data_IF_722738775615
#
_entry.id   IF_722738775615
#
_cell.length_a   1.000
_cell.length_b   1.000
_cell.length_c   1.000
_cell.angle_alpha   90.00
_cell.angle_beta   90.00
_cell.angle_gamma   90.00
#
_symmetry.space_group_name_H-M   'P 1'
#
loop_
_entity.id
_entity.type
_entity.pdbx_description
1 polymer ?
#
# COMPACT_ATOMS: atom_id res chain seq x y z
N UNK A 1 11.05 -45.15 58.32
CA UNK A 1 11.84 -43.84 57.74
C UNK A 1 11.03 -43.27 56.72
N UNK A 2 10.88 -42.10 56.91
CA UNK A 2 11.34 -40.25 56.09
C UNK A 2 12.23 -40.70 55.17
N UNK A 3 11.78 -40.09 54.29
CA UNK A 3 11.05 -38.02 53.45
C UNK A 3 11.70 -38.54 52.11
N UNK A 4 10.58 -37.69 50.99
CA UNK A 4 10.95 -37.06 50.53
C UNK A 4 10.52 -36.34 49.33
N UNK A 5 9.36 -35.21 49.78
CA UNK A 5 8.82 -34.18 49.07
C UNK A 5 8.65 -34.41 47.34
N UNK A 6 7.04 -34.05 47.75
CA UNK A 6 6.39 -33.65 46.64
C UNK A 6 6.71 -31.96 46.29
N UNK A 7 7.80 -31.53 44.96
CA UNK A 7 7.74 -30.18 44.21
C UNK A 7 6.50 -29.64 43.34
N UNK A 8 6.01 -29.08 44.52
CA UNK A 8 4.81 -27.82 43.95
C UNK A 8 5.11 -27.00 43.71
N UNK A 9 5.12 -27.00 41.91
CA UNK A 9 5.69 -25.43 41.89
C UNK A 9 5.14 -24.86 41.77
N UNK A 10 4.67 -23.88 42.72
CA UNK A 10 4.05 -22.81 42.58
C UNK A 10 4.92 -21.44 41.28
N UNK A 11 3.79 -21.44 40.34
CA UNK A 11 3.76 -19.87 39.71
C UNK A 11 3.22 -19.05 40.41
N UNK A 12 3.92 -18.29 40.91
CA UNK A 12 3.62 -16.85 41.74
C UNK A 12 3.16 -15.95 40.68
N UNK A 13 1.65 -16.24 40.58
CA UNK A 13 1.39 -14.79 39.78
C UNK A 13 1.53 -13.26 40.35
N UNK A 14 2.79 -12.78 40.11
CA UNK A 14 2.69 -11.48 40.18
C UNK A 14 1.30 -10.65 40.06
N UNK A 15 0.65 -9.94 40.89
CA UNK A 15 -0.11 -9.03 40.61
C UNK A 15 0.56 -7.43 40.10
N UNK A 16 0.78 -7.42 38.84
CA UNK A 16 1.09 -5.95 38.50
C UNK A 16 0.27 -4.50 38.77
N UNK A 17 0.33 -4.70 40.23
CA UNK A 17 0.01 -3.17 40.98
C UNK A 17 0.59 -2.30 40.09
N UNK A 18 -0.06 -1.93 39.15
CA UNK A 18 0.09 -0.76 37.63
C UNK A 18 0.15 0.64 38.93
N UNK A 19 0.26 0.72 40.10
CA UNK A 19 0.39 1.94 40.76
C UNK A 19 1.50 2.19 41.15
N UNK A 20 2.73 1.74 41.16
CA UNK A 20 4.28 2.23 41.61
C UNK A 20 4.64 2.79 39.87
N UNK A 21 4.05 2.03 38.71
CA UNK A 21 4.65 3.04 37.43
C UNK A 21 4.76 4.89 37.60
N UNK A 22 5.48 5.50 37.37
CA UNK A 22 5.71 6.52 37.53
C UNK A 22 4.88 7.53 36.83
N UNK A 23 4.40 6.87 35.72
CA UNK A 23 3.73 7.71 34.95
C UNK A 23 2.07 7.67 35.33
N UNK A 24 1.70 6.43 36.04
CA UNK A 24 0.18 6.71 36.47
C UNK A 24 0.32 7.32 37.96
N UNK A 25 1.13 8.02 38.40
CA UNK A 25 1.34 8.82 39.69
C UNK A 25 0.52 9.72 39.37
N UNK A 26 -0.46 10.03 40.50
CA UNK A 26 -1.57 10.71 40.61
C UNK A 26 -0.72 12.36 39.84
N UNK A 27 0.44 13.34 40.29
CA UNK A 27 0.57 13.84 39.70
C UNK A 27 1.19 14.09 38.42
N UNK A 28 1.58 12.99 37.76
CA UNK A 28 1.25 13.08 36.68
C UNK A 28 0.03 12.31 35.59
N UNK A 29 -0.20 11.98 36.19
CA UNK A 29 -1.59 11.75 35.46
C UNK A 29 -2.55 13.47 35.63
N UNK A 30 -2.32 13.89 36.73
CA UNK A 30 -2.86 15.27 36.78
C UNK A 30 -2.03 16.39 35.72
N UNK A 31 -0.82 16.25 35.66
CA UNK A 31 -0.42 16.89 34.85
C UNK A 31 -1.14 16.38 33.35
N UNK A 32 -1.28 14.96 32.92
CA UNK A 32 -1.41 15.20 31.95
C UNK A 32 -2.96 15.54 31.71
N UNK A 33 -3.58 15.38 32.44
CA UNK A 33 -5.39 15.82 32.80
C UNK A 33 -4.94 17.67 31.91
N UNK A 34 -4.06 18.24 32.82
CA UNK A 34 -4.04 19.60 32.65
C UNK A 34 -3.52 19.85 30.95
N UNK A 35 -2.53 19.06 30.31
CA UNK A 35 -2.39 19.03 28.80
C UNK A 35 -3.67 19.00 28.20
N UNK A 36 -4.99 18.12 28.64
CA UNK A 36 -6.04 17.72 27.96
C UNK A 36 -7.13 19.06 28.06
N UNK A 37 -6.40 19.40 29.22
CA UNK A 37 -7.36 20.73 29.65
C UNK A 37 -7.58 22.13 28.99
N UNK A 38 -7.27 22.14 27.61
CA UNK A 38 -7.50 23.71 26.93
C UNK A 38 -8.29 24.53 27.60
N UNK A 39 -7.94 25.92 27.77
CA UNK A 39 -8.32 26.59 28.53
C UNK A 39 -9.39 27.61 27.66
N UNK A 40 -9.34 27.11 25.90
CA UNK A 40 -9.67 28.01 25.34
C UNK A 40 -10.98 26.96 24.65
N UNK A 41 -12.20 27.57 24.81
CA UNK A 41 -13.12 27.16 23.48
C UNK A 41 -12.91 26.97 22.23
N UNK A 42 -11.59 26.17 21.71
CA UNK A 42 -11.84 25.63 20.24
C UNK A 42 -12.77 25.26 19.60
N UNK A 43 -13.69 25.98 18.98
CA UNK A 43 -14.30 25.95 18.45
C UNK A 43 -14.14 25.34 16.99
N UNK A 44 -13.06 24.36 17.15
CA UNK A 44 -13.14 23.25 16.16
C UNK A 44 -14.20 22.16 16.06
N UNK A 45 -15.23 22.33 15.65
CA UNK A 45 -16.26 21.30 14.81
C UNK A 45 -15.39 20.22 13.74
N UNK A 46 -15.46 19.04 14.83
CA UNK A 46 -14.45 18.04 14.00
C UNK A 46 -13.28 17.39 14.16
N UNK A 47 -12.41 17.81 15.15
CA UNK A 47 -11.03 16.85 15.09
C UNK A 47 -11.16 15.53 15.79
N UNK A 48 -12.15 15.66 16.16
CA UNK A 48 -12.49 14.24 16.76
C UNK A 48 -13.00 13.15 16.21
N UNK A 49 -13.22 14.19 14.84
CA UNK A 49 -13.94 12.63 13.46
C UNK A 49 -12.59 12.38 12.86
N UNK A 50 -11.25 13.25 12.57
CA UNK A 50 -10.47 12.81 12.26
C UNK A 50 -8.92 11.89 12.64
N UNK A 51 -9.42 11.53 14.05
CA UNK A 51 -8.97 10.47 14.22
C UNK A 51 -9.04 9.30 13.90
N UNK A 52 -7.60 8.35 13.72
CA UNK A 52 -7.78 7.51 12.74
C UNK A 52 -8.29 5.78 13.83
N UNK A 53 -8.40 6.27 14.90
CA UNK A 53 -8.93 5.42 15.07
C UNK A 53 -10.22 5.97 16.92
N UNK A 54 -11.35 5.13 16.94
CA UNK A 54 -12.56 5.83 17.39
C UNK A 54 -13.21 4.96 18.25
N UNK A 55 -13.43 5.08 19.44
CA UNK A 55 -14.40 4.47 20.01
C UNK A 55 -16.08 5.01 20.04
N UNK A 56 -17.31 4.27 20.50
CA UNK A 56 -18.70 4.71 19.79
C UNK A 56 -18.78 5.47 20.33
N UNK A 57 -18.20 6.14 21.30
CA UNK A 57 -18.70 7.25 22.12
C UNK A 57 -18.59 8.38 21.77
N UNK A 58 -17.36 8.76 20.74
CA UNK A 58 -16.54 9.93 19.49
C UNK A 58 -18.12 9.65 18.70
N UNK A 59 -18.64 8.68 18.08
CA UNK A 59 -19.60 8.68 17.20
C UNK A 59 -20.95 9.56 17.60
N UNK A 60 -20.83 8.96 18.64
CA UNK A 60 -22.63 10.15 19.04
C UNK A 60 -22.65 11.49 19.28
N UNK A 61 -21.41 12.02 19.58
CA UNK A 61 -20.80 13.12 19.73
C UNK A 61 -21.29 14.10 18.41
N UNK A 62 -20.43 13.47 17.43
CA UNK A 62 -20.12 14.37 16.42
C UNK A 62 -21.37 14.46 15.49
N UNK A 63 -22.97 13.70 15.55
CA UNK A 63 -23.93 13.07 15.36
C UNK A 63 -25.03 14.38 15.98
N UNK A 64 -24.46 15.36 16.56
CA UNK A 64 -25.72 15.99 17.59
C UNK A 64 -25.55 17.61 16.77
N UNK A 65 -24.21 17.68 16.12
CA UNK A 65 -23.74 19.15 16.07
C UNK A 65 -23.60 19.75 15.14
N UNK A 66 -24.08 19.29 13.78
CA UNK A 66 -24.11 19.80 12.43
C UNK A 66 -25.30 20.01 11.15
N UNK A 67 -25.88 20.52 11.15
CA UNK A 67 -26.64 20.83 9.79
C UNK A 67 -26.19 20.88 8.56
N UNK A 68 -24.59 20.96 8.70
CA UNK A 68 -23.73 21.49 7.55
C UNK A 68 -23.31 19.64 6.60
N UNK A 69 -23.69 19.65 4.92
CA UNK A 69 -23.59 18.60 4.31
C UNK A 69 -22.66 17.67 5.33
N UNK A 70 -23.23 16.52 5.26
CA UNK A 70 -22.74 15.61 5.55
C UNK A 70 -22.40 14.61 4.95
N UNK A 71 -20.59 14.61 5.02
CA UNK A 71 -19.90 13.75 4.26
C UNK A 71 -19.91 12.69 5.09
N UNK A 72 -20.40 11.34 4.37
CA UNK A 72 -20.51 10.26 5.01
C UNK A 72 -19.84 9.34 5.60
N UNK A 73 -19.37 9.57 7.16
CA UNK A 73 -18.38 8.82 7.72
C UNK A 73 -18.22 7.53 7.27
N UNK A 74 -16.68 7.04 6.86
CA UNK A 74 -16.71 6.03 6.85
C UNK A 74 -15.64 5.24 7.91
N UNK A 75 -16.11 4.12 8.07
CA UNK A 75 -15.29 3.45 9.51
C UNK A 75 -15.30 1.79 9.14
N UNK A 76 -14.47 1.09 9.83
CA UNK A 76 -14.99 -0.46 10.11
C UNK A 76 -14.79 -1.10 11.47
N UNK A 77 -14.65 -2.20 12.07
CA UNK A 77 -14.81 -2.41 13.41
C UNK A 77 -12.91 -3.45 12.96
N UNK A 78 -12.29 -2.82 14.33
CA UNK A 78 -10.46 -3.05 14.16
C UNK A 78 -10.10 -4.06 15.43
N UNK A 79 -11.38 -3.88 15.98
CA UNK A 79 -10.53 -4.29 17.62
C UNK A 79 -11.92 -4.27 18.49
N UNK A 80 -11.33 -4.92 19.58
CA UNK A 80 -12.19 -4.64 20.99
C UNK A 80 -11.03 -4.49 21.94
N UNK A 81 -11.30 -3.41 22.66
CA UNK A 81 -10.46 -3.26 24.26
C UNK A 81 -10.56 -4.41 25.20
N UNK A 82 -9.64 -5.01 25.50
CA UNK A 82 -9.92 -5.89 26.32
C UNK A 82 -9.53 -5.39 28.29
N UNK A 83 -10.47 -5.87 28.88
CA UNK A 83 -9.70 -5.01 30.25
C UNK A 83 -9.11 -6.19 31.14
N UNK A 84 -8.12 -4.87 31.91
CA UNK A 84 -7.44 -6.18 32.69
C UNK A 84 -7.24 -5.72 34.22
N UNK A 85 -8.85 -4.65 34.51
CA UNK A 85 -8.78 -4.62 35.48
C UNK A 85 -10.69 -4.46 35.58
N UNK A 86 -11.22 -4.89 36.82
CA UNK A 86 -12.51 -5.07 36.62
C UNK A 86 -13.14 -3.21 37.44
N UNK A 87 -12.59 -2.69 36.90
CA UNK A 87 -12.82 -1.30 37.93
C UNK A 87 -12.96 0.57 37.03
N UNK A 88 -13.26 -0.03 35.91
CA UNK A 88 -13.85 0.45 34.72
C UNK A 88 -14.39 -0.39 33.51
N UNK A 89 -16.08 0.47 33.87
CA UNK A 89 -17.20 -0.07 32.89
C UNK A 89 -16.65 0.78 31.63
N UNK A 90 -16.34 0.08 30.33
CA UNK A 90 -16.29 0.93 29.37
C UNK A 90 -17.51 0.20 28.57
N UNK A 91 -18.36 1.31 28.43
CA UNK A 91 -19.95 1.10 28.07
C UNK A 91 -20.31 0.10 26.37
N UNK A 92 -18.83 0.47 25.65
CA UNK A 92 -18.60 -0.31 24.30
C UNK A 92 -17.03 -0.55 24.08
N UNK A 93 -17.02 -1.97 24.03
CA UNK A 93 -15.52 -2.07 24.04
C UNK A 93 -14.76 -1.79 22.86
N UNK A 94 -15.53 -1.67 21.35
CA UNK A 94 -15.44 -1.46 20.18
C UNK A 94 -14.45 -0.39 19.88
N UNK A 95 -13.27 -0.67 19.24
CA UNK A 95 -12.78 -0.07 18.60
C UNK A 95 -12.61 -0.11 16.91
N UNK A 96 -12.59 0.89 16.47
CA UNK A 96 -13.12 1.53 14.91
C UNK A 96 -11.95 1.92 14.57
N UNK A 97 -11.91 1.86 12.85
CA UNK A 97 -10.89 2.16 12.16
C UNK A 97 -11.59 3.32 11.12
N UNK A 98 -11.27 4.99 11.36
CA UNK A 98 -11.58 6.00 10.57
C UNK A 98 -10.75 5.72 9.27
N UNK A 99 -11.90 5.39 8.01
CA UNK A 99 -11.81 5.62 6.48
C UNK A 99 -11.49 7.11 6.00
N UNK A 100 -12.32 8.00 6.79
CA UNK A 100 -13.03 9.09 6.46
C UNK A 100 -11.47 10.42 6.04
N UNK A 101 -10.83 10.35 7.36
CA UNK A 101 -9.37 10.80 7.91
C UNK A 101 -8.19 10.07 6.54
N UNK A 102 -7.74 10.67 5.92
CA UNK A 102 -5.93 10.12 5.52
C UNK A 102 -5.52 10.13 6.30
N UNK A 103 -4.94 8.38 6.62
CA UNK A 103 -3.83 7.83 7.87
C UNK A 103 -2.83 7.29 7.38
N UNK A 104 -1.68 6.93 8.36
CA UNK A 104 -1.03 6.02 8.32
C UNK A 104 -0.51 5.35 9.44
N UNK A 105 -0.87 3.75 9.00
CA UNK A 105 -0.58 2.57 9.96
C UNK A 105 0.78 1.96 9.51
N UNK A 106 1.32 1.75 11.02
CA UNK A 106 2.70 0.93 10.82
C UNK A 106 2.46 -0.52 12.01
N UNK A 107 2.55 -1.20 11.23
CA UNK A 107 1.92 -2.81 11.69
C UNK A 107 3.26 -3.40 11.94
N UNK A 108 3.79 -3.86 13.49
CA UNK A 108 5.14 -4.39 13.72
C UNK A 108 4.79 -5.26 14.58
N UNK A 109 5.55 -6.90 14.63
CA UNK A 109 5.30 -7.73 16.00
C UNK A 109 6.51 -8.93 14.89
N UNK A 110 6.24 -10.08 16.20
CA UNK A 110 6.73 -11.14 15.93
C UNK A 110 6.53 -12.03 14.80
N UNK A 111 6.85 -12.92 14.05
CA UNK A 111 6.32 -13.63 13.02
C UNK A 111 5.39 -14.82 13.64
N UNK A 112 4.13 -14.30 12.80
CA UNK A 112 2.67 -15.61 13.05
C UNK A 112 2.02 -14.66 14.06
N UNK A 113 2.47 -13.60 14.33
CA UNK A 113 1.24 -12.27 15.53
C UNK A 113 0.05 -11.85 14.79
N UNK A 114 -0.16 -12.09 13.18
CA UNK A 114 -1.25 -12.01 13.05
C UNK A 114 -0.93 -10.21 12.37
N UNK A 115 -0.09 -9.83 11.70
CA UNK A 115 0.32 -8.61 11.83
C UNK A 115 -0.20 -9.12 9.68
N UNK A 116 -0.42 -9.50 9.08
CA UNK A 116 -1.20 -9.52 7.68
C UNK A 116 -2.63 -10.11 8.02
N UNK A 117 -2.61 -10.56 9.04
CA UNK A 117 -4.55 -11.03 9.09
C UNK A 117 -5.00 -9.03 9.64
N UNK A 118 -4.18 -8.48 10.32
CA UNK A 118 -4.43 -6.97 10.65
C UNK A 118 -4.20 -6.26 9.67
N UNK A 119 -3.62 -6.50 8.81
CA UNK A 119 -3.93 -5.55 7.51
C UNK A 119 -4.81 -6.09 6.59
N UNK A 120 -5.37 -6.89 6.32
CA UNK A 120 -6.38 -7.66 5.37
C UNK A 120 -7.55 -7.47 6.07
N UNK A 121 -8.00 -7.15 7.10
CA UNK A 121 -9.05 -6.30 8.06
C UNK A 121 -8.81 -5.26 7.67
N UNK A 122 -7.97 -4.27 7.78
CA UNK A 122 -7.97 -2.81 7.13
C UNK A 122 -7.95 -2.75 5.99
N UNK A 123 -7.80 -4.03 4.82
CA UNK A 123 -8.57 -3.58 3.52
C UNK A 123 -9.58 -3.58 3.38
N UNK A 124 -10.13 -4.79 4.05
CA UNK A 124 -11.59 -5.07 4.18
C UNK A 124 -12.46 -3.86 4.46
N UNK A 125 -12.13 -3.70 5.80
CA UNK A 125 -12.97 -2.01 6.37
C UNK A 125 -12.79 -1.16 5.03
N UNK A 126 -11.91 -1.19 4.44
CA UNK A 126 -11.28 -0.14 3.25
C UNK A 126 -12.40 -0.21 2.02
N UNK A 127 -12.40 -1.66 1.59
CA UNK A 127 -12.41 -2.50 0.10
C UNK A 127 -14.00 -3.04 0.04
N UNK A 128 -14.79 -3.32 1.12
CA UNK A 128 -16.14 -4.07 1.55
C UNK A 128 -16.64 -3.57 2.32
N UNK A 129 -18.15 -3.06 1.78
CA UNK A 129 -19.55 -2.74 2.27
C UNK A 129 -19.55 -3.71 3.21
N UNK A 130 -19.89 -3.46 4.49
CA UNK A 130 -20.00 -5.09 5.25
C UNK A 130 -20.71 -4.37 6.79
N UNK A 131 -20.91 -5.30 7.10
CA UNK A 131 -21.82 -5.03 9.04
C UNK A 131 -20.68 -5.02 9.75
N UNK A 132 -19.48 -5.01 9.56
CA UNK A 132 -18.49 -4.44 10.29
C UNK A 132 -18.07 -2.86 10.54
N UNK A 133 -19.21 -2.05 9.38
CA UNK A 133 -18.71 -1.31 9.46
C UNK A 133 -19.70 0.13 8.82
N UNK A 134 -19.66 0.97 7.83
CA UNK A 134 -19.77 2.10 6.97
C UNK A 134 -19.20 2.07 5.95
N UNK A 135 -19.49 1.66 4.91
CA UNK A 135 -18.61 2.22 3.65
C UNK A 135 -19.41 2.53 2.91
N UNK A 136 -20.17 3.59 2.18
CA UNK A 136 -20.88 3.93 1.67
C UNK A 136 -19.71 4.20 -0.22
N UNK A 137 -18.40 4.49 0.09
CA UNK A 137 -17.97 4.73 -1.22
C UNK A 137 -16.51 3.91 -0.87
N UNK A 138 -16.18 2.65 -1.27
CA UNK A 138 -15.12 1.67 -1.60
C UNK A 138 -14.28 2.35 -2.09
N UNK A 139 -12.72 2.11 -1.33
CA UNK A 139 -11.69 2.80 -1.68
C UNK A 139 -11.01 1.70 -2.94
N UNK A 140 -10.06 1.91 -3.69
CA UNK A 140 -8.71 1.20 -4.19
C UNK A 140 -7.78 1.07 -4.13
N UNK A 141 -7.15 -0.59 -3.25
CA UNK A 141 -6.15 -0.43 -2.71
C UNK A 141 -5.15 -0.88 -3.55
N UNK A 142 -3.88 -0.40 -3.24
CA UNK A 142 -2.45 -1.32 -4.01
C UNK A 142 -1.47 -1.91 -2.79
N UNK A 143 -1.54 -2.88 -3.06
CA UNK A 143 -0.30 -3.78 -1.73
C UNK A 143 0.92 -3.57 -2.56
N UNK A 144 1.98 -3.46 -1.93
CA UNK A 144 3.50 -3.70 -2.64
C UNK A 144 3.80 -4.79 -1.29
N UNK A 145 4.46 -6.24 -2.28
CA UNK A 145 4.46 -7.19 -1.39
C UNK A 145 5.57 -7.69 -1.77
N UNK A 146 6.35 -7.41 -0.74
CA UNK A 146 7.42 -8.10 -1.04
C UNK A 146 7.82 -9.37 -0.51
N UNK A 147 7.88 -10.52 -1.09
CA UNK A 147 8.85 -11.32 -0.21
C UNK A 147 9.96 -12.14 -1.19
N UNK A 148 10.85 -12.77 -0.01
CA UNK A 148 11.52 -13.12 -0.71
C UNK A 148 11.72 -14.83 -1.21
N UNK A 149 11.16 -14.85 -2.65
CA UNK A 149 10.60 -16.16 -3.35
C UNK A 149 12.02 -17.22 -3.10
N UNK A 150 11.76 -17.99 -2.59
CA UNK A 150 12.99 -19.11 -2.12
C UNK A 150 12.92 -20.28 -3.14
N UNK A 151 12.35 -20.91 -3.88
CA UNK A 151 12.12 -21.51 -4.50
C UNK A 151 10.97 -21.39 -6.40
N UNK A 152 11.34 -22.13 -7.13
CA UNK A 152 10.99 -22.27 -8.42
C UNK A 152 9.21 -23.02 -8.26
N UNK A 153 8.82 -23.85 -7.52
CA UNK A 153 8.08 -24.80 -6.90
C UNK A 153 7.11 -24.43 -6.58
N UNK A 154 7.14 -23.70 -4.92
CA UNK A 154 6.00 -23.10 -4.20
C UNK A 154 6.43 -21.90 -3.43
N UNK A 155 5.58 -21.26 -3.61
CA UNK A 155 5.54 -20.14 -3.14
C UNK A 155 3.85 -19.76 -2.33
N UNK A 156 3.65 -19.09 -1.76
CA UNK A 156 2.84 -18.69 -0.63
C UNK A 156 1.94 -17.16 -1.10
N UNK A 157 0.47 -17.21 -2.08
CA UNK A 157 0.06 -16.28 -2.08
C UNK A 157 0.26 -15.27 -0.92
N UNK A 158 0.20 -13.83 -1.41
CA UNK A 158 -0.06 -12.63 -0.83
C UNK A 158 -1.24 -12.87 0.33
N UNK A 159 -1.25 -12.45 1.85
CA UNK A 159 -2.64 -12.67 2.36
C UNK A 159 -3.72 -12.15 1.68
N UNK A 160 -3.25 -10.05 1.10
CA UNK A 160 -4.03 -10.11 0.91
C UNK A 160 -4.79 -10.16 -0.42
N UNK A 161 -4.24 -10.87 -1.14
CA UNK A 161 -4.67 -11.61 -2.44
C UNK A 161 -5.85 -12.52 -2.04
N UNK A 162 -5.64 -12.73 -0.95
CA UNK A 162 -7.16 -13.64 -0.59
C UNK A 162 -8.57 -12.70 -0.70
N UNK A 163 -8.46 -11.72 -0.33
CA UNK A 163 -9.58 -10.57 -0.68
C UNK A 163 -10.11 -10.80 -1.84
N UNK A 164 -9.87 -11.86 -3.06
CA UNK A 164 -10.29 -12.00 -4.48
C UNK A 164 -11.56 -13.16 -4.11
N UNK A 165 -12.05 -13.38 -2.50
CA UNK A 165 -12.63 -14.85 -1.88
C UNK A 165 -14.27 -13.96 -1.95
N UNK A 166 -14.10 -12.58 -2.17
CA UNK A 166 -15.21 -11.70 -1.88
C UNK A 166 -15.62 -11.53 -3.44
N UNK A 167 -16.88 -11.52 -3.77
CA UNK A 167 -17.38 -11.09 -5.40
C UNK A 167 -17.60 -9.98 -5.86
N UNK A 168 -17.29 -8.98 -5.02
CA UNK A 168 -17.35 -7.82 -5.16
C UNK A 168 -16.12 -7.20 -5.44
N UNK A 169 -14.98 -7.91 -5.08
CA UNK A 169 -13.70 -7.38 -5.02
C UNK A 169 -12.95 -7.91 -6.71
N UNK A 170 -12.20 -7.19 -7.18
CA UNK A 170 -11.30 -7.71 -8.27
C UNK A 170 -9.74 -7.60 -7.71
N UNK A 171 -9.24 -8.74 -7.65
CA UNK A 171 -7.70 -8.49 -7.68
C UNK A 171 -6.66 -8.97 -8.97
N UNK A 172 -6.17 -8.18 -8.90
CA UNK A 172 -5.33 -8.46 -10.21
C UNK A 172 -3.42 -8.22 -9.14
N UNK A 173 -2.50 -8.99 -9.78
CA UNK A 173 -1.14 -9.29 -9.34
C UNK A 173 -0.38 -9.16 -10.59
N UNK A 174 0.52 -8.67 -10.18
CA UNK A 174 1.41 -7.60 -11.10
C UNK A 174 3.18 -8.35 -10.52
N UNK A 175 3.61 -8.79 -10.93
CA UNK A 175 5.02 -8.97 -10.50
C UNK A 175 6.36 -9.11 -11.55
N UNK A 176 7.49 -9.04 -11.45
CA UNK A 176 8.35 -9.32 -12.78
C UNK A 176 8.34 -10.10 -13.40
N UNK A 177 9.06 -9.10 -14.93
CA UNK A 177 8.58 -10.19 -15.58
C UNK A 177 9.59 -11.63 -15.75
N UNK A 178 10.20 -11.65 -15.16
CA UNK A 178 11.25 -12.68 -14.67
C UNK A 178 10.59 -13.85 -14.07
N UNK A 179 9.75 -13.43 -13.27
CA UNK A 179 9.16 -14.72 -11.99
C UNK A 179 7.68 -15.01 -12.31
N UNK A 180 7.20 -14.46 -13.93
CA UNK A 180 5.89 -14.64 -14.44
C UNK A 180 4.92 -16.25 -14.07
N UNK A 181 5.89 -17.32 -14.07
CA UNK A 181 5.27 -18.28 -14.22
C UNK A 181 5.47 -18.71 -13.00
N UNK A 182 6.23 -18.47 -12.45
CA UNK A 182 6.32 -19.39 -10.75
C UNK A 182 4.95 -18.82 -9.79
N UNK A 183 4.64 -16.92 -10.14
CA UNK A 183 3.66 -16.25 -9.45
C UNK A 183 2.49 -17.25 -9.98
N UNK A 184 1.88 -17.24 -11.28
CA UNK A 184 0.88 -18.13 -12.12
C UNK A 184 0.96 -19.14 -11.09
N UNK A 185 2.01 -20.53 -10.97
CA UNK A 185 1.90 -21.86 -10.15
C UNK A 185 1.22 -20.80 -8.56
N UNK A 186 1.97 -20.06 -8.49
CA UNK A 186 1.42 -19.92 -6.60
C UNK A 186 0.47 -19.54 -6.29
N UNK A 187 -0.42 -18.69 -7.12
CA UNK A 187 -1.45 -17.81 -7.44
C UNK A 187 -2.73 -18.68 -7.66
N UNK A 188 -2.56 -20.01 -8.66
CA UNK A 188 -3.47 -20.62 -9.57
C UNK A 188 -4.73 -20.94 -8.52
N UNK A 189 -4.45 -21.53 -7.08
CA UNK A 189 -5.58 -21.57 -6.81
C UNK A 189 -6.80 -20.52 -6.02
N UNK A 190 -6.02 -19.31 -6.64
CA UNK A 190 -7.26 -18.12 -6.08
C UNK A 190 -7.58 -18.09 -8.29
N UNK A 191 -8.83 -17.11 -8.32
CA UNK A 191 -9.41 -16.82 -9.23
C UNK A 191 -8.91 -15.23 -9.64
N UNK A 192 -7.41 -15.20 -9.64
CA UNK A 192 -6.83 -13.93 -9.73
C UNK A 192 -6.09 -13.77 -11.27
N UNK A 193 -5.97 -12.84 -11.94
CA UNK A 193 -5.36 -12.45 -13.11
C UNK A 193 -3.98 -11.88 -12.72
N UNK A 194 -2.97 -12.73 -13.13
CA UNK A 194 -1.52 -12.73 -12.99
C UNK A 194 -1.09 -12.40 -13.95
N UNK A 195 -0.46 -10.92 -14.24
CA UNK A 195 0.50 -10.42 -15.49
C UNK A 195 1.56 -10.46 -15.31
N UNK A 196 2.59 -10.05 -15.99
CA UNK A 196 3.67 -9.74 -15.89
C UNK A 196 3.77 -7.59 -15.72
N UNK A 197 5.04 -7.29 -14.82
CA UNK A 197 4.67 -5.94 -14.49
C UNK A 197 5.51 -5.37 -15.72
N UNK A 198 4.83 -4.95 -16.85
CA UNK A 198 5.33 -4.11 -18.01
C UNK A 198 5.21 -2.60 -18.32
N UNK A 199 6.20 -1.93 -18.03
CA UNK A 199 5.97 -0.59 -18.37
C UNK A 199 5.90 -0.30 -19.67
N UNK A 200 4.71 0.61 -19.86
CA UNK A 200 4.53 1.30 -21.58
C UNK A 200 5.52 2.34 -21.66
N UNK A 201 6.15 2.50 -22.65
CA UNK A 201 7.42 3.98 -23.07
C UNK A 201 6.11 5.38 -22.96
N UNK A 202 4.55 5.00 -22.93
CA UNK A 202 3.97 6.25 -22.46
C UNK A 202 4.04 6.86 -21.09
N UNK A 203 4.86 5.60 -20.36
CA UNK A 203 4.51 5.63 -19.01
C UNK A 203 6.33 6.53 -18.39
N UNK A 204 6.94 6.47 -19.21
CA UNK A 204 8.34 6.80 -19.07
C UNK A 204 8.87 8.03 -19.29
N UNK A 205 9.31 8.36 -18.14
CA UNK A 205 9.57 9.80 -17.86
C UNK A 205 11.61 10.01 -17.59
N UNK A 206 12.02 10.92 -17.61
CA UNK A 206 13.59 11.04 -16.78
C UNK A 206 14.20 10.23 -15.86
N UNK A 207 12.85 10.35 -14.97
CA UNK A 207 13.21 10.03 -13.46
C UNK A 207 13.23 8.75 -13.13
N UNK A 208 11.82 8.06 -13.95
CA UNK A 208 11.26 6.88 -14.09
C UNK A 208 12.26 5.91 -14.82
N UNK A 209 12.81 6.55 -15.77
CA UNK A 209 13.73 5.78 -16.80
C UNK A 209 15.11 5.59 -15.81
N UNK A 210 15.50 6.72 -15.06
CA UNK A 210 16.76 6.64 -14.23
C UNK A 210 16.54 6.08 -12.86
N UNK A 211 15.27 5.79 -12.26
CA UNK A 211 14.83 4.83 -11.42
C UNK A 211 14.56 3.67 -11.38
N UNK A 212 14.71 2.98 -12.57
CA UNK A 212 14.86 2.09 -14.12
C UNK A 212 15.98 1.21 -13.44
N UNK A 213 16.52 2.30 -14.40
CA UNK A 213 18.20 2.09 -14.27
C UNK A 213 19.20 2.18 -13.06
N UNK A 214 18.67 1.68 -11.52
CA UNK A 214 19.24 2.25 -10.89
C UNK A 214 20.37 2.91 -10.26
N UNK A 215 19.94 4.47 -11.03
CA UNK A 215 20.80 5.61 -11.24
C UNK A 215 20.69 6.40 -10.05
N UNK A 216 21.98 6.62 -9.22
CA UNK A 216 21.51 7.12 -7.97
C UNK A 216 21.22 6.77 -6.66
N UNK A 217 20.69 5.06 -6.40
CA UNK A 217 20.43 4.37 -5.43
C UNK A 217 21.89 4.37 -4.00
N UNK A 218 22.90 4.53 -5.01
CA UNK A 218 24.11 4.11 -4.07
C UNK A 218 24.64 5.76 -3.45
N UNK A 219 25.22 5.83 -2.74
CA UNK A 219 25.74 7.29 -2.58
C UNK A 219 27.24 7.55 -2.94
N UNK A 220 27.35 6.82 -4.52
CA UNK A 220 28.02 7.16 -5.08
C UNK A 220 28.33 8.17 -6.39
N UNK A 221 29.02 9.14 -6.54
CA UNK A 221 28.96 10.21 -7.59
C UNK A 221 28.08 9.59 -8.93
N UNK A 222 27.68 10.52 -9.28
CA UNK A 222 27.06 9.85 -10.80
C UNK A 222 27.42 9.83 -11.84
N UNK A 223 27.20 8.72 -12.67
CA UNK A 223 28.63 8.28 -13.81
C UNK A 223 28.60 9.33 -15.03
N UNK A 224 29.42 9.38 -15.27
CA UNK A 224 29.53 10.29 -16.20
C UNK A 224 28.75 10.23 -17.86
N UNK A 225 28.41 8.76 -18.39
CA UNK A 225 27.58 8.77 -19.18
C UNK A 225 26.12 9.11 -18.76
N UNK A 226 25.75 9.29 -17.98
CA UNK A 226 24.65 9.58 -17.22
C UNK A 226 24.04 10.74 -17.71
N UNK A 227 25.04 12.03 -17.86
CA UNK A 227 24.88 13.53 -18.37
C UNK A 227 24.64 13.53 -20.03
N UNK A 228 25.41 12.35 -20.71
CA UNK A 228 24.89 12.54 -21.82
C UNK A 228 23.38 11.81 -22.22
N UNK A 229 23.03 10.79 -21.60
CA UNK A 229 22.21 10.25 -21.43
C UNK A 229 20.60 10.89 -21.30
N UNK A 230 21.20 12.10 -19.95
CA UNK A 230 19.98 13.27 -19.63
C UNK A 230 20.35 14.25 -20.70
N UNK A 231 21.22 14.57 -21.13
CA UNK A 231 21.37 15.85 -22.44
C UNK A 231 19.83 15.01 -23.56
N UNK A 232 20.54 13.99 -23.95
CA UNK A 232 19.65 13.53 -25.22
C UNK A 232 18.19 12.98 -24.30
N UNK A 233 17.65 12.65 -23.45
CA UNK A 233 16.28 12.72 -23.01
C UNK A 233 15.75 14.31 -22.92
N UNK A 234 16.60 15.36 -22.79
CA UNK A 234 16.26 16.86 -23.17
C UNK A 234 16.12 17.20 -23.98
N UNK A 235 16.56 16.75 -24.88
CA UNK A 235 17.05 17.57 -26.61
C UNK A 235 15.83 16.57 -27.53
N UNK A 236 15.11 15.44 -26.85
CA UNK A 236 14.22 14.86 -27.37
C UNK A 236 12.50 15.12 -26.43
N UNK A 237 12.85 15.53 -25.69
CA UNK A 237 11.30 16.40 -24.97
C UNK A 237 11.42 17.21 -25.30
N UNK A 238 12.42 18.54 -26.19
CA UNK A 238 12.56 19.69 -26.60
C UNK A 238 11.25 19.50 -28.63
N UNK A 239 12.32 18.37 -28.90
CA UNK A 239 11.21 17.59 -30.35
C UNK A 239 9.58 17.38 -30.05
N UNK A 240 9.56 16.32 -29.18
CA UNK A 240 8.12 16.05 -28.37
C UNK A 240 7.10 17.34 -28.27
N UNK A 241 7.79 18.25 -27.53
CA UNK A 241 7.23 19.37 -27.54
C UNK A 241 6.71 20.36 -28.46
N UNK A 242 7.72 20.07 -29.70
CA UNK A 242 7.26 20.98 -30.66
C UNK A 242 6.49 20.03 -31.97
N UNK A 243 6.41 18.93 -31.69
CA UNK A 243 6.18 18.16 -32.78
C UNK A 243 4.42 17.03 -32.12
N UNK A 244 4.17 17.48 -30.64
CA UNK A 244 3.43 17.33 -30.44
C UNK A 244 2.85 15.06 -30.24
N UNK A 245 4.59 14.87 -30.41
CA UNK A 245 4.32 13.37 -29.85
C UNK A 245 4.63 12.86 -28.72
N UNK A 246 4.22 11.71 -28.69
CA UNK A 246 4.91 11.10 -27.40
C UNK A 246 6.07 10.60 -27.53
N UNK A 247 7.14 10.08 -26.15
CA UNK A 247 8.19 9.76 -26.32
C UNK A 247 8.27 8.12 -26.82
N UNK A 248 9.43 8.30 -27.19
CA UNK A 248 9.32 6.87 -28.42
C UNK A 248 11.17 6.00 -27.99
N UNK A 249 10.97 4.81 -27.24
CA UNK A 249 12.32 4.27 -26.23
C UNK A 249 12.80 3.96 -27.70
N UNK A 250 12.78 3.57 -28.33
CA UNK A 250 13.59 3.07 -29.48
C UNK A 250 14.16 4.26 -30.17
N UNK A 251 14.14 5.07 -30.40
CA UNK A 251 14.55 6.57 -31.02
C UNK A 251 15.47 6.68 -29.46
N UNK A 252 15.01 6.83 -28.44
CA UNK A 252 16.03 7.15 -27.52
C UNK A 252 17.04 6.19 -27.32
N UNK A 253 17.08 4.93 -27.58
CA UNK A 253 18.19 4.05 -27.36
C UNK A 253 19.07 4.06 -28.95
N UNK A 254 18.55 4.37 -30.33
CA UNK A 254 19.20 4.60 -31.32
C UNK A 254 20.57 5.80 -30.79
N UNK A 255 19.57 7.21 -30.22
CA UNK A 255 19.87 8.34 -30.11
C UNK A 255 21.37 7.89 -28.84
N UNK A 256 21.20 6.78 -28.21
CA UNK A 256 22.12 6.74 -27.10
C UNK A 256 23.43 5.83 -27.70
N UNK A 257 22.86 5.10 -28.16
CA UNK A 257 24.19 4.33 -28.91
C UNK A 257 24.99 5.23 -29.99
N UNK A 258 24.42 5.84 -30.81
CA UNK A 258 25.05 6.61 -31.80
C UNK A 258 26.08 8.02 -31.18
N UNK A 259 25.43 7.93 -29.65
CA UNK A 259 26.54 9.12 -28.85
C UNK A 259 27.89 8.36 -29.07
N UNK A 260 29.13 9.33 -29.10
CA UNK A 260 30.04 9.28 -28.63
C UNK A 260 30.67 8.44 -27.45
N UNK A 261 30.19 8.03 -26.66
CA UNK A 261 30.24 7.17 -25.64
C UNK A 261 31.69 6.28 -25.81
N UNK A 262 32.71 6.44 -24.75
CA UNK A 262 33.57 5.46 -25.06
C UNK A 262 33.32 3.96 -24.72
N UNK A 263 33.63 2.87 -25.34
CA UNK A 263 33.34 1.27 -24.81
C UNK A 263 33.12 1.10 -23.40
N UNK A 264 33.93 1.44 -22.59
CA UNK A 264 33.83 1.98 -21.14
C UNK A 264 32.94 2.53 -20.60
N UNK A 265 32.34 3.16 -20.58
CA UNK A 265 31.07 3.89 -20.61
C UNK A 265 29.61 3.52 -21.01
N UNK A 266 29.77 2.27 -22.35
CA UNK A 266 28.71 1.75 -23.11
C UNK A 266 28.37 1.03 -22.27
N UNK A 267 29.12 -0.15 -22.01
CA UNK A 267 29.18 -1.73 -21.22
C UNK A 267 28.17 -0.88 -20.02
N UNK A 268 28.20 -0.44 -18.98
CA UNK A 268 27.16 -0.71 -17.82
C UNK A 268 26.01 0.02 -18.16
N UNK A 269 26.40 1.38 -19.02
CA UNK A 269 24.86 1.98 -19.86
C UNK A 269 24.35 0.49 -20.15
N UNK A 270 24.80 -0.22 -21.14
CA UNK A 270 24.06 -1.29 -21.17
C UNK A 270 22.98 -1.84 -20.73
N UNK A 271 23.80 -3.06 -19.98
CA UNK A 271 23.35 -3.28 -18.36
C UNK A 271 22.00 -2.59 -17.67
N UNK A 272 22.11 -1.38 -17.99
CA UNK A 272 21.22 -0.58 -16.81
C UNK A 272 19.58 -0.33 -17.92
N UNK A 273 20.00 -0.51 -19.03
CA UNK A 273 19.00 -0.38 -20.45
C UNK A 273 18.52 -1.67 -20.42
N UNK A 274 19.15 -2.72 -20.24
CA UNK A 274 18.61 -4.04 -20.43
C UNK A 274 17.81 -4.15 -18.72
N UNK A 275 18.18 -3.62 -17.76
CA UNK A 275 17.31 -3.74 -16.46
C UNK A 275 15.96 -2.96 -17.27
N UNK A 276 16.23 -1.73 -17.13
CA UNK A 276 14.80 -1.04 -17.62
C UNK A 276 14.12 -1.98 -18.85
N UNK A 277 14.97 -2.31 -19.86
CA UNK A 277 14.09 -3.08 -20.52
C UNK A 277 13.43 -4.59 -20.22
N UNK A 278 13.99 -5.27 -19.38
CA UNK A 278 13.44 -6.26 -18.61
C UNK A 278 11.79 -5.94 -18.18
N UNK A 279 11.12 -4.90 -17.79
CA UNK A 279 10.29 -4.47 -17.35
C UNK A 279 9.24 -3.33 -18.57
N UNK A 280 9.92 -3.99 -19.59
CA UNK A 280 8.83 -3.01 -20.74
C UNK A 280 8.76 -4.17 -21.94
N UNK A 281 7.30 -3.85 -22.47
CA UNK A 281 6.97 -4.71 -23.60
C UNK A 281 7.93 -4.96 -24.51
N UNK A 282 8.26 -5.84 -25.46
CA UNK A 282 9.51 -6.54 -26.42
C UNK A 282 9.39 -5.96 -27.46
N UNK A 283 7.70 -6.12 -27.50
CA UNK A 283 7.60 -5.01 -28.69
C UNK A 283 8.03 -3.30 -28.97
N UNK A 284 8.24 -2.75 -27.58
CA UNK A 284 8.60 -1.82 -27.97
C UNK A 284 10.03 -1.47 -27.86
N UNK A 285 10.84 -2.65 -27.57
CA UNK A 285 12.45 -2.35 -27.14
C UNK A 285 13.22 -3.17 -28.11
N UNK A 286 12.30 -4.05 -28.67
CA UNK A 286 13.60 -4.71 -30.45
C UNK A 286 13.03 -3.97 -31.40
N UNK A 287 14.10 -4.05 -32.11
CA UNK A 287 14.13 -3.44 -33.94
C UNK A 287 12.95 -4.08 -34.48
N UNK A 288 12.31 -3.72 -35.44
CA UNK A 288 11.22 -3.95 -36.34
C UNK A 288 11.92 -5.16 -37.20
N UNK A 289 10.87 -6.40 -36.74
CA UNK A 289 11.39 -7.56 -38.07
C UNK A 289 9.91 -7.78 -38.22
N UNK A 290 8.92 -7.35 -39.05
CA UNK A 290 7.65 -7.75 -39.76
C UNK A 290 6.30 -7.33 -39.09
N UNK A 291 5.82 -6.92 -40.37
CA UNK A 291 4.51 -6.10 -40.43
C UNK A 291 3.53 -6.29 -39.26
N UNK A 292 3.83 -6.30 -38.40
CA UNK A 292 2.70 -6.70 -37.51
C UNK A 292 2.11 -5.05 -36.22
N UNK A 293 1.86 -3.94 -36.65
CA UNK A 293 1.32 -3.10 -35.62
C UNK A 293 0.40 -2.94 -34.73
N UNK A 294 0.76 -4.28 -33.68
CA UNK A 294 0.00 -4.10 -32.51
C UNK A 294 1.12 -3.82 -31.74
N UNK A 295 1.01 -2.30 -31.38
CA UNK A 295 1.25 -2.19 -29.95
C UNK A 295 1.25 -3.06 -28.97
N UNK A 296 2.09 -3.31 -28.31
CA UNK A 296 2.08 -4.07 -27.11
C UNK A 296 1.62 -3.21 -26.33
N UNK A 297 0.61 -3.07 -25.66
CA UNK A 297 0.51 -1.96 -24.47
C UNK A 297 1.27 -2.88 -23.34
N UNK A 298 1.71 -1.90 -22.57
CA UNK A 298 2.21 -2.41 -20.78
C UNK A 298 0.67 -2.37 -20.34
N UNK A 299 1.06 -2.50 -18.99
CA UNK A 299 0.06 -2.61 -17.88
C UNK A 299 -0.75 -1.09 -17.87
N UNK A 300 -2.24 -1.28 -18.10
CA UNK A 300 -3.47 -0.78 -17.49
C UNK A 300 -3.02 -0.46 -15.87
N UNK A 301 -3.36 0.78 -15.87
CA UNK A 301 -2.93 1.14 -14.31
C UNK A 301 -4.58 1.47 -13.85
N UNK A 302 -5.65 1.26 -14.52
CA UNK A 302 -7.13 1.79 -14.28
C UNK A 302 -7.06 0.90 -13.18
N UNK A 303 -7.84 1.54 -11.93
CA UNK A 303 -8.13 0.50 -11.06
C UNK A 303 -9.98 0.07 -11.93
N UNK A 304 -10.41 -1.56 -12.33
CA UNK A 304 -11.16 -2.26 -12.06
C UNK A 304 -12.60 -2.35 -11.31
N UNK A 305 -13.39 -1.35 -12.01
CA UNK A 305 -14.23 -1.45 -11.06
C UNK A 305 -15.55 -2.61 -11.14
N UNK A 306 -15.39 -3.60 -9.90
CA UNK A 306 -16.68 -4.11 -9.82
C UNK A 306 -18.06 -3.92 -10.21
N UNK A 307 -18.77 -4.89 -11.46
CA UNK A 307 -19.81 -4.75 -12.02
C UNK A 307 -20.83 -4.54 -11.13
N UNK A 308 -21.21 -4.04 -10.22
CA UNK A 308 -22.57 -3.87 -9.35
C UNK A 308 -23.26 -2.39 -9.11
N UNK A 309 -22.29 -1.46 -8.82
CA UNK A 309 -22.53 0.01 -8.30
C UNK A 309 -23.35 0.76 -9.44
N UNK A 310 -23.54 0.49 -10.48
CA UNK A 310 -24.79 0.88 -11.76
C UNK A 310 -26.25 1.29 -11.52
N UNK A 311 -26.74 -0.13 -11.38
CA UNK A 311 -28.03 -0.70 -11.09
C UNK A 311 -28.94 0.00 -9.60
N UNK A 312 -28.31 0.71 -8.31
CA UNK A 312 -28.99 1.23 -7.44
C UNK A 312 -29.35 2.61 -8.32
N UNK A 313 -28.35 3.48 -8.17
CA UNK A 313 -28.20 4.85 -8.60
C UNK A 313 -29.50 5.51 -9.98
N UNK A 314 -29.84 4.62 -10.34
CA UNK A 314 -30.55 4.96 -11.65
C UNK A 314 -32.31 5.00 -11.46
N UNK A 315 -32.60 5.57 -9.83
CA UNK A 315 -33.80 5.73 -9.54
C UNK A 315 -34.07 7.54 -9.66
N UNK A 316 -34.59 7.57 -10.71
CA UNK A 316 -35.46 9.30 -10.99
C UNK A 316 -35.72 10.35 -9.83
N UNK A 317 -34.47 11.21 -11.17
CA UNK A 317 -35.25 12.52 -10.51
C UNK A 317 -35.91 12.94 -11.12
N UNK A 318 -37.67 12.62 -11.57
CA UNK A 318 -38.15 13.67 -12.22
C UNK A 318 -38.83 15.10 -11.41
#
# INVERSE_FOLDING_TARGET
MTVGSKRSVSVTTDPCDNSDHFIFNADVMRYHDNLFSSSEPVQGVGEETLAPLMTSCAFTKGSQTSQEKKTAHQFGLLARAIEGSPSVVIEDPRVFYNITPPSSTFICGSQGSGKSHTLSCILESCLIPSKAGQLPNPLTGIVFHYDTFISDTMGSPCEAAFLSSHPDIEVRVLCAPTNLHAIKGAYSRLNIAVSALEIDQRNLNTKRMLDLMAVGQDDGPMPLYMHTVKRILREMRMEQQAAHTGFDYRTFKNKVLDSNLTPAQLEPLKQRLEMLESFMPQLQTLPISGKNKAASEGIDWKPKVSVEDFLYNGASLA
#
